data_IF_321022063903
#
_entry.id   IF_321022063903
#
_cell.length_a   1.000
_cell.length_b   1.000
_cell.length_c   1.000
_cell.angle_alpha   90.00
_cell.angle_beta   90.00
_cell.angle_gamma   90.00
#
_symmetry.space_group_name_H-M   'P 1'
#
loop_
_entity.id
_entity.type
_entity.pdbx_description
1 polymer ?
#
# COMPACT_ATOMS: atom_id res chain seq x y z
N UNK A 1 -4.61 40.97 -86.62
CA UNK A 1 -5.92 42.33 -86.94
C UNK A 1 -5.67 42.92 -85.43
N UNK A 2 -5.00 44.13 -85.48
CA UNK A 2 -4.84 45.65 -84.62
C UNK A 2 -4.26 44.89 -82.85
N UNK A 3 -3.61 45.92 -83.04
CA UNK A 3 -3.20 47.30 -81.92
C UNK A 3 -2.99 46.98 -80.58
N UNK A 4 -2.38 47.52 -80.15
CA UNK A 4 -1.29 48.23 -80.23
C UNK A 4 -1.51 48.88 -78.52
N UNK A 5 0.28 49.37 -78.00
CA UNK A 5 0.71 50.47 -76.96
C UNK A 5 -0.03 49.99 -75.44
N UNK A 6 0.73 50.26 -74.62
CA UNK A 6 2.39 50.81 -73.92
C UNK A 6 1.79 51.48 -72.55
N UNK A 7 2.96 51.54 -72.04
CA UNK A 7 3.06 52.35 -70.88
C UNK A 7 2.60 52.16 -69.22
N UNK A 8 3.54 51.51 -68.88
CA UNK A 8 2.88 51.45 -67.05
C UNK A 8 4.16 51.58 -66.37
N UNK A 9 5.07 52.42 -66.32
CA UNK A 9 6.39 52.75 -65.52
C UNK A 9 5.68 51.91 -63.60
N UNK A 10 6.90 51.69 -63.50
CA UNK A 10 7.41 51.60 -61.73
C UNK A 10 8.64 50.61 -61.36
N UNK A 11 9.78 51.58 -61.01
CA UNK A 11 10.86 51.27 -60.45
C UNK A 11 10.91 49.56 -59.64
N UNK A 12 11.86 49.17 -59.31
CA UNK A 12 12.47 48.74 -58.59
C UNK A 12 12.74 48.96 -57.61
N UNK A 13 12.30 48.18 -55.94
CA UNK A 13 12.11 47.88 -54.65
C UNK A 13 12.18 46.38 -54.29
N UNK A 14 13.73 46.14 -53.88
CA UNK A 14 13.74 45.04 -52.98
C UNK A 14 13.64 45.11 -51.66
N UNK A 15 12.78 44.03 -51.29
CA UNK A 15 12.57 43.66 -49.65
C UNK A 15 13.49 43.70 -49.04
N UNK A 16 14.23 42.87 -48.32
CA UNK A 16 14.99 42.47 -47.79
C UNK A 16 13.98 41.22 -47.21
N UNK A 17 14.50 40.10 -47.28
CA UNK A 17 14.13 38.61 -46.13
C UNK A 17 14.70 38.93 -44.76
N UNK A 18 13.66 39.56 -43.72
CA UNK A 18 14.13 38.99 -42.74
C UNK A 18 14.43 37.89 -42.24
N UNK A 19 15.11 37.12 -41.50
CA UNK A 19 14.94 36.34 -41.14
C UNK A 19 14.34 35.58 -40.23
N UNK A 20 12.98 35.25 -39.77
CA UNK A 20 11.92 34.36 -39.06
C UNK A 20 12.72 34.20 -38.02
N UNK A 21 13.05 34.30 -36.89
CA UNK A 21 13.53 33.87 -35.53
C UNK A 21 12.41 33.23 -35.26
N UNK A 22 12.29 31.90 -35.22
CA UNK A 22 11.30 31.23 -34.83
C UNK A 22 11.18 31.72 -32.97
N UNK A 23 10.47 31.80 -32.26
CA UNK A 23 10.39 31.98 -30.87
C UNK A 23 11.16 30.80 -30.31
N UNK A 24 12.15 30.17 -29.41
CA UNK A 24 12.87 29.22 -28.96
C UNK A 24 11.60 28.91 -28.04
N UNK A 25 11.14 27.59 -28.24
CA UNK A 25 10.35 26.89 -27.24
C UNK A 25 10.83 26.88 -25.69
N UNK A 26 10.26 27.03 -24.78
CA UNK A 26 10.67 27.39 -23.44
C UNK A 26 11.20 25.79 -23.10
N UNK A 27 12.02 25.69 -22.71
CA UNK A 27 12.63 24.08 -22.54
C UNK A 27 11.24 23.58 -21.62
N UNK A 28 11.01 22.69 -22.01
CA UNK A 28 9.75 21.44 -21.56
C UNK A 28 10.18 21.62 -19.76
N UNK A 29 9.22 22.22 -18.97
CA UNK A 29 9.51 22.24 -17.64
C UNK A 29 9.65 20.51 -17.24
N UNK A 30 11.07 20.78 -16.63
CA UNK A 30 10.88 19.49 -15.91
C UNK A 30 10.18 19.13 -14.83
N UNK A 31 9.32 18.36 -14.92
CA UNK A 31 8.64 17.99 -13.92
C UNK A 31 8.69 17.55 -12.42
N UNK A 32 8.56 19.01 -11.80
CA UNK A 32 9.13 19.05 -10.64
C UNK A 32 9.10 17.09 -9.88
N UNK A 33 9.99 16.87 -9.17
CA UNK A 33 9.55 15.25 -8.36
C UNK A 33 8.06 15.27 -8.04
N UNK A 34 7.26 14.87 -7.78
CA UNK A 34 5.81 14.93 -7.90
C UNK A 34 5.85 14.54 -6.26
N UNK A 35 6.02 15.16 -5.28
CA UNK A 35 6.03 15.02 -4.03
C UNK A 35 4.82 14.44 -3.42
N UNK A 36 4.79 13.21 -2.78
CA UNK A 36 3.16 12.28 -2.71
C UNK A 36 3.11 13.50 -1.04
N UNK A 37 1.73 13.19 -1.10
CA UNK A 37 1.58 13.71 0.28
C UNK A 37 0.62 13.07 1.03
N UNK A 38 0.16 13.66 2.29
CA UNK A 38 -1.08 12.92 2.84
C UNK A 38 -2.35 12.89 2.04
N UNK A 39 -2.82 13.64 1.46
CA UNK A 39 -3.67 13.11 0.41
C UNK A 39 -3.20 12.34 -0.42
N UNK A 40 -2.81 12.22 -0.77
CA UNK A 40 -1.89 11.01 -1.30
C UNK A 40 -2.48 9.46 -1.20
N UNK A 41 -1.78 9.56 0.18
CA UNK A 41 -1.92 8.45 1.09
C UNK A 41 -3.26 8.42 1.57
N UNK A 42 -3.90 8.99 1.94
CA UNK A 42 -5.21 8.55 2.47
C UNK A 42 -5.93 8.16 1.08
N UNK A 43 -6.01 8.75 -0.10
CA UNK A 43 -6.73 8.54 -1.39
C UNK A 43 -6.26 7.35 -1.56
N UNK A 44 -4.95 6.55 -1.41
CA UNK A 44 -4.24 5.03 -1.96
C UNK A 44 -5.39 4.37 -0.91
N UNK A 45 -5.02 4.79 0.43
CA UNK A 45 -5.67 3.74 1.95
C UNK A 45 -6.95 3.75 1.35
N UNK A 46 -7.98 4.67 0.83
CA UNK A 46 -9.54 4.63 0.68
C UNK A 46 -9.43 3.43 -0.28
N UNK A 47 -8.76 3.80 -1.79
CA UNK A 47 -8.99 2.95 -2.73
C UNK A 47 -8.55 1.28 -2.14
N UNK A 48 -7.58 1.04 -1.72
CA UNK A 48 -7.17 -0.03 -1.75
C UNK A 48 -7.83 -0.67 -0.34
N UNK A 49 -8.09 0.23 0.83
CA UNK A 49 -9.47 -0.97 1.64
C UNK A 49 -10.79 -0.61 1.75
N UNK A 50 -11.26 -0.22 0.09
CA UNK A 50 -12.92 -0.11 0.11
C UNK A 50 -13.56 -1.32 -0.10
N UNK A 51 -12.96 -2.40 -0.15
CA UNK A 51 -13.74 -4.05 -0.70
C UNK A 51 -13.64 -4.79 0.83
N UNK A 52 -13.18 -4.38 1.54
CA UNK A 52 -12.60 -4.69 3.19
C UNK A 52 -14.01 -4.00 3.91
N UNK A 53 -14.54 -2.29 3.39
CA UNK A 53 -15.26 -1.89 4.85
C UNK A 53 -16.36 -1.87 4.41
N UNK A 54 -17.52 -1.28 4.95
CA UNK A 54 -18.78 -1.12 5.50
C UNK A 54 -19.08 0.14 3.81
N UNK A 55 -19.80 0.32 2.75
CA UNK A 55 -19.45 0.79 1.77
C UNK A 55 -20.06 2.44 1.91
N UNK A 56 -20.68 2.59 3.09
CA UNK A 56 -21.06 4.26 3.21
C UNK A 56 -19.69 4.70 4.37
N UNK A 57 -18.83 4.02 4.52
CA UNK A 57 -17.68 4.25 5.16
C UNK A 57 -16.22 4.61 4.82
N UNK A 58 -16.29 5.92 4.68
CA UNK A 58 -15.01 6.83 3.83
C UNK A 58 -14.08 6.80 4.92
N UNK A 59 -12.64 6.32 4.69
CA UNK A 59 -11.37 6.82 5.71
C UNK A 59 -11.00 7.90 4.90
N UNK A 60 -10.99 8.64 3.71
CA UNK A 60 -10.28 9.48 2.95
C UNK A 60 -10.19 11.18 3.95
N UNK A 61 -11.23 11.33 4.84
CA UNK A 61 -11.44 12.43 5.88
C UNK A 61 -10.25 12.27 6.69
N UNK A 62 -10.90 11.47 7.18
CA UNK A 62 -10.23 10.99 9.15
C UNK A 62 -8.71 10.50 8.61
N UNK A 63 -8.34 9.71 7.51
CA UNK A 63 -6.92 9.27 7.09
C UNK A 63 -6.39 11.26 6.80
N UNK A 64 -6.17 11.85 5.98
CA UNK A 64 -5.60 12.95 5.79
C UNK A 64 -5.35 13.97 7.21
N UNK A 65 -6.46 13.88 7.76
CA UNK A 65 -6.62 14.46 9.28
C UNK A 65 -5.08 14.02 10.11
N UNK A 66 -5.29 12.66 10.14
CA UNK A 66 -4.04 11.55 11.30
C UNK A 66 -2.79 11.80 10.20
N UNK A 67 -2.50 11.57 9.45
CA UNK A 67 -1.56 11.51 8.48
C UNK A 67 -0.71 12.98 8.95
N UNK A 68 -1.57 14.25 8.76
CA UNK A 68 -1.26 15.43 9.07
C UNK A 68 -0.59 15.57 10.46
N UNK A 69 -1.89 15.42 11.83
CA UNK A 69 -1.92 15.33 13.22
C UNK A 69 -0.56 14.11 13.45
N UNK A 70 -0.15 12.83 13.08
CA UNK A 70 0.66 11.80 13.03
C UNK A 70 1.63 12.02 12.30
N UNK A 71 2.18 13.07 11.73
CA UNK A 71 3.63 13.02 11.07
C UNK A 71 4.33 12.35 10.58
N UNK A 72 3.26 10.84 9.53
CA UNK A 72 3.97 10.15 9.04
C UNK A 72 5.71 10.27 8.52
N UNK A 73 5.91 9.33 8.10
CA UNK A 73 6.83 9.33 7.35
C UNK A 73 7.26 9.39 5.93
N UNK A 74 7.59 10.04 5.10
CA UNK A 74 7.69 9.89 3.91
C UNK A 74 8.22 8.45 3.34
N UNK A 75 8.69 7.46 3.56
CA UNK A 75 8.49 5.75 3.52
C UNK A 75 6.72 5.72 3.41
N UNK A 76 6.03 6.18 4.59
CA UNK A 76 4.62 5.66 4.67
C UNK A 76 3.73 5.83 3.75
N UNK A 77 4.14 7.80 3.70
CA UNK A 77 3.47 8.22 2.69
C UNK A 77 3.23 7.90 1.18
N UNK A 78 4.41 7.29 1.08
CA UNK A 78 4.55 6.86 -0.02
C UNK A 78 4.43 5.72 -0.40
N UNK A 79 3.90 4.77 0.80
CA UNK A 79 3.85 3.41 0.65
C UNK A 79 2.05 3.59 0.17
N UNK A 80 1.52 4.36 1.35
CA UNK A 80 -0.23 3.97 1.58
C UNK A 80 -0.64 5.16 0.09
N UNK A 81 0.35 5.60 -0.38
CA UNK A 81 -0.72 6.49 -1.83
C UNK A 81 -0.42 6.08 -2.71
N UNK A 82 0.33 4.75 -3.12
CA UNK A 82 0.74 3.42 -3.76
C UNK A 82 0.45 2.26 -3.89
N UNK A 83 0.09 1.86 -2.94
CA UNK A 83 -1.01 0.66 -1.95
C UNK A 83 -2.05 0.24 -2.36
N UNK A 84 -1.95 -1.26 -2.82
CA UNK A 84 -3.01 -1.73 -3.78
C UNK A 84 -3.84 -2.65 -2.68
N UNK A 85 -4.90 -3.13 -3.13
CA UNK A 85 -5.76 -4.20 -2.15
C UNK A 85 -5.11 -5.21 -1.91
N UNK A 86 -4.97 -5.63 -0.49
CA UNK A 86 -3.61 -6.72 0.37
C UNK A 86 -2.67 -6.15 0.71
N UNK A 87 -2.29 -5.05 0.59
CA UNK A 87 -1.19 -4.31 0.87
C UNK A 87 -1.01 -3.39 2.73
N UNK A 88 -2.08 -3.47 2.39
CA UNK A 88 -2.54 -3.15 3.95
C UNK A 88 -0.88 -3.51 5.27
N UNK A 89 -0.84 -4.25 5.30
CA UNK A 89 -0.03 -4.77 6.43
C UNK A 89 1.38 -4.29 6.42
N UNK A 90 2.03 -4.63 4.85
CA UNK A 90 3.85 -4.01 4.46
C UNK A 90 4.00 -2.17 4.63
N UNK A 91 2.52 -1.42 4.19
CA UNK A 91 2.51 -0.21 4.69
C UNK A 91 2.30 0.25 5.90
N UNK A 92 1.44 -0.47 6.73
CA UNK A 92 1.13 -0.41 8.19
C UNK A 92 2.28 -0.69 8.96
N UNK A 93 3.42 -1.38 8.54
CA UNK A 93 3.90 -1.42 9.45
C UNK A 93 5.31 -0.85 9.07
N UNK A 94 5.30 0.34 8.52
CA UNK A 94 5.87 1.55 8.69
C UNK A 94 5.78 2.58 9.30
N UNK A 95 4.37 2.96 9.96
CA UNK A 95 3.75 3.32 11.22
C UNK A 95 4.24 2.55 12.59
N UNK A 96 4.68 3.48 13.19
CA UNK A 96 4.98 3.00 14.83
C UNK A 96 2.93 2.52 15.15
N UNK A 97 3.51 1.75 16.67
CA UNK A 97 2.17 1.66 17.13
C UNK A 97 1.11 2.68 17.35
N UNK A 98 1.52 3.64 17.59
CA UNK A 98 0.79 5.02 17.67
C UNK A 98 -0.34 5.41 16.63
N UNK A 99 0.73 5.66 15.63
CA UNK A 99 0.44 5.96 14.11
C UNK A 99 -0.62 4.41 13.28
N UNK A 100 -0.23 3.40 13.73
CA UNK A 100 -1.07 2.41 13.41
C UNK A 100 -2.21 1.95 13.78
N UNK A 101 -2.71 1.77 15.37
CA UNK A 101 -3.71 1.77 16.07
C UNK A 101 -4.92 2.70 15.13
N UNK A 102 -4.53 3.90 15.30
CA UNK A 102 -5.78 4.86 14.66
C UNK A 102 -6.49 4.80 13.12
N UNK A 103 -5.02 3.87 12.30
CA UNK A 103 -5.34 3.44 11.12
C UNK A 103 -6.53 2.28 10.96
N UNK A 104 -6.46 1.33 11.61
CA UNK A 104 -6.92 0.41 11.79
C UNK A 104 -8.33 0.37 12.34
N UNK A 105 -8.48 1.37 13.80
CA UNK A 105 -9.97 1.78 13.95
C UNK A 105 -10.92 2.28 13.18
N UNK A 106 -10.12 3.15 11.82
CA UNK A 106 -11.01 3.62 10.84
C UNK A 106 -11.67 2.35 9.58
N UNK A 107 -10.56 1.75 9.23
CA UNK A 107 -10.94 0.54 9.00
C UNK A 107 -12.31 0.07 8.96
N UNK A 108 -13.11 -0.44 10.13
CA UNK A 108 -14.20 -0.64 11.01
C UNK A 108 -13.80 -1.99 11.32
N UNK A 109 -15.26 -2.79 11.82
CA UNK A 109 -15.24 -3.82 12.15
C UNK A 109 -16.19 -5.00 11.39
N UNK A 110 -15.47 -4.52 10.17
CA UNK A 110 -16.41 -6.45 9.07
C UNK A 110 -15.39 -7.03 9.41
N UNK A 111 -16.30 -7.99 9.08
CA UNK A 111 -15.22 -9.43 9.11
C UNK A 111 -14.16 -9.41 8.22
N UNK A 112 -14.29 -9.15 6.97
CA UNK A 112 -12.72 -8.37 5.61
C UNK A 112 -11.87 -7.45 6.39
N UNK A 113 -12.38 -6.25 7.07
CA UNK A 113 -11.69 -5.64 8.09
C UNK A 113 -10.80 -6.34 8.80
N UNK A 114 -11.70 -7.16 9.59
CA UNK A 114 -10.92 -7.98 10.62
C UNK A 114 -9.58 -9.00 10.42
N UNK A 115 -9.39 -9.85 9.00
CA UNK A 115 -8.54 -10.24 8.27
C UNK A 115 -7.68 -9.52 7.53
N UNK A 116 -8.03 -8.33 6.96
CA UNK A 116 -6.82 -7.45 6.50
C UNK A 116 -6.10 -7.41 7.53
N UNK A 117 -6.72 -6.66 9.10
CA UNK A 117 -5.99 -5.84 10.17
C UNK A 117 -5.49 -6.88 11.14
N UNK A 118 -5.57 -8.25 10.86
CA UNK A 118 -4.89 -9.27 11.31
C UNK A 118 -3.50 -9.84 10.53
N UNK A 119 -3.74 -9.96 9.21
CA UNK A 119 -2.85 -9.66 8.55
C UNK A 119 -1.85 -8.75 8.76
N UNK A 120 -2.13 -7.74 8.87
CA UNK A 120 -1.24 -6.16 8.76
C UNK A 120 -0.77 -6.83 10.41
N UNK A 121 -1.39 -6.98 11.24
CA UNK A 121 -0.42 -7.15 12.75
C UNK A 121 0.26 -8.44 12.55
N UNK A 122 0.07 -9.46 12.10
CA UNK A 122 0.62 -10.96 11.50
C UNK A 122 2.67 -10.27 10.69
N UNK A 123 2.28 -9.61 10.32
CA UNK A 123 3.66 -8.61 8.95
C UNK A 123 4.69 -8.03 10.01
N UNK A 124 4.58 -7.51 11.24
CA UNK A 124 5.29 -6.93 12.03
C UNK A 124 5.59 -7.99 12.92
N UNK A 125 4.86 -9.25 13.25
CA UNK A 125 5.39 -9.69 14.07
C UNK A 125 6.84 -11.36 14.11
N UNK A 126 7.95 -10.77 14.68
CA UNK A 126 9.52 -11.19 14.72
C UNK A 126 9.37 -11.52 15.86
N UNK A 127 9.20 -13.08 16.41
CA UNK A 127 9.54 -13.46 17.50
C UNK A 127 10.64 -14.05 17.99
N UNK A 128 11.70 -14.32 16.74
CA UNK A 128 13.28 -14.43 16.51
C UNK A 128 13.62 -16.21 16.95
N UNK A 129 12.10 -16.90 16.56
CA UNK A 129 12.62 -18.24 16.91
C UNK A 129 11.89 -18.55 15.46
N UNK A 130 13.13 -19.39 14.81
CA UNK A 130 13.14 -19.47 13.26
C UNK A 130 11.50 -20.26 13.11
N UNK A 131 11.35 -21.51 13.91
CA UNK A 131 10.09 -22.21 13.56
C UNK A 131 8.91 -21.30 14.04
N UNK A 132 8.58 -20.59 14.77
CA UNK A 132 7.63 -19.70 15.12
C UNK A 132 7.39 -18.49 14.22
N UNK A 133 8.50 -17.77 13.41
CA UNK A 133 8.50 -16.87 12.38
C UNK A 133 7.85 -17.51 11.48
N UNK A 134 7.82 -18.88 11.28
CA UNK A 134 7.84 -19.86 9.77
C UNK A 134 6.10 -20.31 10.25
N UNK A 135 5.50 -20.33 11.47
CA UNK A 135 4.63 -20.75 11.84
C UNK A 135 3.67 -19.34 11.20
N UNK A 136 4.13 -18.69 11.75
CA UNK A 136 3.42 -16.88 11.68
C UNK A 136 3.34 -16.41 10.30
N UNK A 137 4.24 -16.37 9.34
CA UNK A 137 4.22 -16.50 7.86
C UNK A 137 3.35 -17.68 7.11
N UNK A 138 3.26 -18.81 7.58
CA UNK A 138 2.01 -19.84 7.08
C UNK A 138 0.47 -18.98 7.55
N UNK A 139 0.95 -18.74 8.85
CA UNK A 139 -1.11 -18.32 8.81
C UNK A 139 -0.84 -17.09 8.20
N UNK A 140 -0.33 -16.29 8.11
CA UNK A 140 -0.27 -15.30 7.40
C UNK A 140 -0.84 -15.56 5.54
N UNK A 141 -0.06 -16.55 5.19
CA UNK A 141 -1.13 -17.40 3.62
C UNK A 141 -1.74 -17.95 3.84
N UNK A 142 -2.35 -18.60 4.81
CA UNK A 142 -3.84 -18.87 5.02
C UNK A 142 -4.54 -17.78 4.97
N UNK A 143 -4.96 -16.84 5.96
CA UNK A 143 -5.62 -15.84 5.80
C UNK A 143 -5.90 -15.10 4.39
N UNK A 144 -4.69 -14.74 3.73
CA UNK A 144 -5.09 -14.68 2.54
C UNK A 144 -5.52 -15.87 1.50
N UNK A 145 -6.04 -16.74 1.71
CA UNK A 145 -6.57 -17.88 0.89
C UNK A 145 -7.67 -17.84 0.72
N UNK A 146 -8.30 -17.71 -0.60
CA UNK A 146 -9.66 -17.25 -0.70
C UNK A 146 -10.60 -18.89 -0.83
N UNK A 147 -9.70 -20.06 -0.89
CA UNK A 147 -10.21 -20.87 -1.04
C UNK A 147 -10.73 -21.66 0.69
N UNK A 148 -10.29 -20.56 1.81
CA UNK A 148 -10.73 -20.80 3.15
C UNK A 148 -12.27 -19.93 3.52
N UNK A 149 -12.84 -20.74 3.77
CA UNK A 149 -14.02 -19.75 5.00
C UNK A 149 -13.98 -18.75 5.31
N UNK A 150 -14.12 -17.37 5.49
CA UNK A 150 -14.26 -16.36 5.95
C UNK A 150 -13.91 -16.10 7.20
N UNK A 151 -14.70 -17.03 8.01
CA UNK A 151 -14.97 -16.99 9.25
C UNK A 151 -13.85 -17.91 9.94
N UNK A 152 -12.93 -18.70 8.91
CA UNK A 152 -12.17 -19.43 9.55
C UNK A 152 -11.11 -18.60 9.59
N UNK A 153 -10.97 -18.05 8.73
CA UNK A 153 -9.90 -16.76 8.46
C UNK A 153 -9.81 -15.99 9.50
N UNK A 154 -10.41 -15.48 10.02
CA UNK A 154 -11.13 -14.81 10.59
C UNK A 154 -10.68 -15.33 12.27
N UNK A 155 -11.45 -16.68 12.75
CA UNK A 155 -10.74 -17.23 14.02
C UNK A 155 -9.29 -17.59 13.99
N UNK A 156 -8.54 -18.05 13.01
CA UNK A 156 -7.24 -18.18 12.68
C UNK A 156 -6.39 -17.14 12.98
N UNK A 157 -6.89 -16.31 12.48
CA UNK A 157 -6.37 -14.73 12.30
C UNK A 157 -6.38 -13.82 13.65
N UNK A 158 -7.42 -13.69 14.82
CA UNK A 158 -7.97 -13.26 16.02
C UNK A 158 -6.93 -14.46 16.83
N UNK A 159 -7.08 -15.06 16.87
CA UNK A 159 -6.56 -16.34 17.55
C UNK A 159 -4.65 -15.99 17.64
N UNK A 160 -4.17 -16.12 16.42
CA UNK A 160 -2.72 -16.08 16.30
C UNK A 160 -2.51 -14.66 16.54
N UNK A 161 -3.23 -13.36 16.30
CA UNK A 161 -2.75 -12.30 16.36
C UNK A 161 -2.81 -11.99 18.16
N UNK A 162 -4.02 -12.54 18.95
CA UNK A 162 -3.84 -12.46 19.74
C UNK A 162 -2.93 -13.20 20.65
N UNK A 163 -2.75 -14.62 20.47
CA UNK A 163 -1.53 -15.10 21.36
C UNK A 163 -0.23 -14.55 20.99
N UNK A 164 0.26 -13.76 20.47
CA UNK A 164 1.42 -12.96 19.85
C UNK A 164 1.55 -11.53 20.44
N UNK A 165 -0.02 -10.91 20.81
CA UNK A 165 0.09 -9.98 21.45
C UNK A 165 0.82 -9.31 22.55
N UNK A 166 1.00 -10.65 23.34
CA UNK A 166 2.38 -10.69 24.56
C UNK A 166 3.50 -10.62 24.47
N UNK A 167 4.32 -9.86 25.39
CA UNK A 167 5.86 -9.47 25.14
C UNK A 167 6.43 -10.87 25.47
N UNK A 168 6.56 -11.44 23.66
CA UNK A 168 7.73 -12.35 23.73
C UNK A 168 9.04 -12.62 23.10
N UNK A 169 8.89 -10.96 23.15
CA UNK A 169 10.94 -10.53 22.93
C UNK A 169 11.78 -11.29 23.80
N UNK A 170 13.18 -11.84 23.24
CA UNK A 170 14.20 -12.34 24.07
C UNK A 170 13.56 -13.28 25.32
N UNK A 171 12.88 -14.27 25.05
CA UNK A 171 12.64 -15.20 26.03
C UNK A 171 13.80 -16.18 26.43
N UNK A 172 14.01 -16.47 27.55
CA UNK A 172 15.20 -17.63 28.39
C UNK A 172 15.60 -18.64 27.34
N UNK A 173 16.44 -19.19 26.87
CA UNK A 173 17.17 -20.40 25.93
C UNK A 173 16.14 -21.48 26.08
N UNK A 174 15.57 -21.83 27.56
CA UNK A 174 14.79 -22.89 27.67
C UNK A 174 13.17 -22.68 27.24
N UNK A 175 12.65 -21.43 27.40
CA UNK A 175 11.17 -21.31 26.99
C UNK A 175 11.22 -20.88 25.28
N UNK A 176 12.81 -20.27 25.13
CA UNK A 176 12.67 -20.55 23.23
C UNK A 176 12.80 -21.60 22.62
N UNK A 177 13.50 -22.54 23.61
CA UNK A 177 13.76 -24.45 22.53
C UNK A 177 11.55 -24.84 23.18
N UNK A 178 11.56 -24.78 23.86
CA UNK A 178 9.95 -25.07 24.09
C UNK A 178 9.11 -24.62 23.07
N UNK A 179 9.04 -23.16 23.34
CA UNK A 179 8.42 -22.55 22.18
C UNK A 179 8.68 -23.01 20.70
N UNK A 180 9.78 -22.92 20.22
CA UNK A 180 10.42 -23.89 18.89
C UNK A 180 9.46 -25.18 18.82
N UNK A 181 9.58 -26.41 19.56
CA UNK A 181 8.81 -27.26 19.44
C UNK A 181 7.08 -27.14 19.09
N UNK A 182 6.71 -26.34 20.39
CA UNK A 182 5.33 -25.69 20.01
C UNK A 182 5.26 -25.81 18.59
N UNK A 183 6.16 -24.33 18.25
CA UNK A 183 5.68 -23.51 17.01
C UNK A 183 5.80 -24.92 15.42
N UNK A 184 6.78 -25.38 15.68
CA UNK A 184 7.09 -27.32 14.77
C UNK A 184 6.03 -28.16 14.93
N UNK A 185 5.06 -28.41 15.75
CA UNK A 185 4.28 -29.28 15.65
C UNK A 185 3.04 -28.01 15.21
N UNK A 186 2.64 -27.48 15.70
CA UNK A 186 1.45 -26.22 15.12
C UNK A 186 2.07 -25.62 13.74
N UNK A 187 2.94 -25.66 13.09
CA UNK A 187 3.23 -25.69 11.65
C UNK A 187 2.69 -26.65 10.82
N UNK A 188 3.23 -28.10 11.55
CA UNK A 188 3.08 -29.39 10.76
C UNK A 188 1.70 -29.70 10.68
N UNK A 189 0.89 -29.35 11.69
CA UNK A 189 -0.55 -29.36 11.64
C UNK A 189 -1.36 -28.44 10.73
N UNK A 190 -1.00 -26.89 10.38
CA UNK A 190 -1.18 -26.13 10.05
C UNK A 190 -0.92 -26.10 8.31
N UNK A 191 0.16 -26.95 8.14
CA UNK A 191 0.78 -26.97 6.61
C UNK A 191 -0.42 -28.27 6.25
N UNK A 192 -0.78 -29.64 7.01
CA UNK A 192 -1.21 -30.29 6.11
C UNK A 192 -2.86 -29.58 6.17
N UNK A 193 -3.47 -29.20 6.86
CA UNK A 193 -4.72 -28.17 7.24
C UNK A 193 -4.54 -27.48 5.61
N UNK A 194 -3.55 -26.73 5.49
CA UNK A 194 -3.40 -25.27 4.35
C UNK A 194 -3.35 -26.92 3.16
N UNK A 195 -2.95 -27.43 3.15
CA UNK A 195 -2.89 -28.52 2.03
C UNK A 195 -4.32 -29.28 1.58
N UNK A 196 -4.89 -29.49 2.78
CA UNK A 196 -6.19 -29.78 2.52
C UNK A 196 -7.30 -29.21 1.87
N UNK A 197 -7.52 -28.21 2.44
CA UNK A 197 -8.01 -26.90 1.83
C UNK A 197 -7.46 -25.99 0.35
N UNK A 198 -6.44 -26.56 -0.07
CA UNK A 198 -5.77 -25.90 -1.47
C UNK A 198 -5.07 -24.47 -0.94
N UNK A 199 -4.65 -24.07 -0.04
CA UNK A 199 -3.73 -22.90 0.51
C UNK A 199 -2.42 -23.29 0.18
N UNK A 200 -2.02 -24.01 0.12
CA UNK A 200 -0.31 -24.63 -0.61
C UNK A 200 -0.37 -24.95 -1.78
#
# INVERSE_FOLDING_TARGET
>A
MRLMIALGALLVGACPHDPVVTPARPPAKVASPVTLGCGDAAAGLERATRDIRAPEQSVLGPMRERCLDDQWSEAAITCFATMKSGELGPCANLLDDRQREPVFAQLGSTDRASVAIALAKLYDLKIGIAECDQFVATVALMLSCDAMPLETRIQLGLETSDFWSLPTKNPPPEAARRMATVCKSSLETLSQQAATVGCM
#
